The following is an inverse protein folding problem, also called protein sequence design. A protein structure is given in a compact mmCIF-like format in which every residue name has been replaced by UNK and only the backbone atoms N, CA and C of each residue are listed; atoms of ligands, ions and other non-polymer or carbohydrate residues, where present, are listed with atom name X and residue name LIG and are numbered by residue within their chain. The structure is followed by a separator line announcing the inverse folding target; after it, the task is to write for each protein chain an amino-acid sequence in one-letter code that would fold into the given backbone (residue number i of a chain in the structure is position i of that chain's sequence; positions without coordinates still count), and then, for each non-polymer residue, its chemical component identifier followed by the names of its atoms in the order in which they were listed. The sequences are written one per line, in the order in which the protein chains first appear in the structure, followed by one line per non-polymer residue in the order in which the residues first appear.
data_IF_428085058456
#
_entry.id   IF_428085058456
#
_cell.length_a   1.000
_cell.length_b   1.000
_cell.length_c   1.000
_cell.angle_alpha   90.00
_cell.angle_beta   90.00
_cell.angle_gamma   90.00
#
_symmetry.space_group_name_H-M   'P 1'
#
loop_
_entity.id
_entity.type
_entity.pdbx_description
1 polymer ?
#
# COMPACT_ATOMS: atom_id res chain seq x y z
N UNK A 1 29.81 -7.91 24.87
CA UNK A 1 28.89 -6.70 23.99
C UNK A 1 28.43 -7.50 23.01
N UNK A 2 28.96 -8.12 21.91
CA UNK A 2 29.26 -8.28 20.66
C UNK A 2 27.74 -9.12 20.61
N UNK A 3 27.64 -10.46 21.42
CA UNK A 3 26.00 -11.13 21.38
C UNK A 3 25.01 -9.90 21.75
N UNK A 4 24.87 -9.04 22.15
CA UNK A 4 23.89 -8.48 23.18
C UNK A 4 23.38 -7.80 21.80
N UNK A 5 24.39 -6.66 20.82
CA UNK A 5 24.73 -6.23 19.73
C UNK A 5 23.76 -6.96 18.91
N UNK A 6 24.23 -8.10 17.90
CA UNK A 6 23.68 -9.16 17.10
C UNK A 6 22.16 -9.74 17.77
N UNK A 7 21.92 -9.68 18.89
CA UNK A 7 20.46 -9.81 19.37
C UNK A 7 19.62 -8.53 18.96
N UNK A 8 20.35 -7.91 19.69
CA UNK A 8 19.61 -6.55 18.96
C UNK A 8 19.42 -6.29 17.22
N UNK A 9 20.01 -6.95 16.49
CA UNK A 9 19.91 -6.68 15.25
C UNK A 9 19.53 -7.48 14.38
N UNK A 10 18.88 -8.67 14.57
CA UNK A 10 18.32 -9.39 15.30
C UNK A 10 16.51 -8.87 15.22
N UNK A 11 16.56 -9.06 16.70
CA UNK A 11 15.02 -7.87 16.58
C UNK A 11 14.90 -7.10 15.86
N UNK A 12 15.94 -6.08 15.93
CA UNK A 12 15.47 -4.48 15.17
C UNK A 12 14.88 -5.10 13.35
N UNK A 13 15.83 -6.01 12.88
CA UNK A 13 15.17 -7.04 11.45
C UNK A 13 13.90 -7.30 11.31
N UNK A 14 13.88 -8.22 12.78
CA UNK A 14 12.48 -8.84 12.53
C UNK A 14 11.48 -7.73 12.57
N UNK A 15 11.28 -6.51 13.49
CA UNK A 15 10.56 -5.53 13.59
C UNK A 15 10.18 -4.35 12.53
N UNK A 16 11.21 -4.77 11.52
CA UNK A 16 11.37 -3.79 10.42
C UNK A 16 10.60 -4.87 9.21
N UNK A 17 10.74 -5.98 9.03
CA UNK A 17 9.78 -7.10 8.49
C UNK A 17 8.90 -6.89 8.75
N UNK A 18 8.15 -7.09 9.76
CA UNK A 18 7.03 -6.84 10.04
C UNK A 18 6.03 -5.81 10.13
N UNK A 19 6.77 -4.65 10.10
CA UNK A 19 6.36 -3.28 9.24
C UNK A 19 6.20 -3.25 8.09
N UNK A 20 7.18 -3.80 7.44
CA UNK A 20 7.14 -4.05 5.87
C UNK A 20 5.96 -4.75 5.40
N UNK A 21 5.90 -5.89 6.13
CA UNK A 21 4.60 -6.98 5.72
C UNK A 21 3.48 -6.11 5.73
N UNK A 22 2.85 -5.73 7.19
CA UNK A 22 1.96 -4.45 6.94
C UNK A 22 1.84 -3.34 6.08
N UNK A 23 2.54 -2.67 5.51
CA UNK A 23 2.77 -1.98 4.72
C UNK A 23 2.42 -2.39 3.25
N UNK A 24 2.94 -3.94 2.81
CA UNK A 24 2.57 -4.15 1.87
C UNK A 24 1.26 -4.97 1.59
N UNK A 25 0.57 -5.40 3.06
CA UNK A 25 -0.70 -5.68 3.00
C UNK A 25 -1.42 -4.37 3.00
N UNK A 26 -1.34 -3.27 3.00
CA UNK A 26 -2.15 -1.69 2.84
C UNK A 26 -2.07 -1.41 1.20
N UNK A 27 -1.01 -1.61 1.27
CA UNK A 27 -0.89 -1.55 -0.36
C UNK A 27 -1.53 -2.32 -1.16
N UNK A 28 -1.60 -3.28 -1.01
CA UNK A 28 -2.50 -4.42 -1.67
C UNK A 28 -3.89 -4.43 -1.80
N UNK A 29 -4.58 -4.07 -0.36
CA UNK A 29 -5.87 -3.42 -0.08
C UNK A 29 -6.22 -2.42 -0.86
N UNK A 30 -5.60 -1.65 -0.97
CA UNK A 30 -5.54 -0.08 -2.21
C UNK A 30 -5.51 -0.65 -3.08
N UNK A 31 -4.67 -1.45 -4.01
CA UNK A 31 -4.67 -1.63 -5.38
C UNK A 31 -5.72 -2.20 -5.43
N UNK A 32 -6.25 -3.38 -4.41
CA UNK A 32 -7.58 -4.06 -4.68
C UNK A 32 -8.95 -3.18 -5.23
N UNK A 33 -8.97 -1.91 -4.31
CA UNK A 33 -9.89 -0.77 -4.65
C UNK A 33 -9.78 0.06 -5.73
N UNK A 34 -8.65 0.25 -5.95
CA UNK A 34 -8.07 0.94 -6.96
C UNK A 34 -8.81 -0.02 -8.50
N UNK A 35 -8.60 -1.30 -8.80
CA UNK A 35 -8.84 -2.19 -9.42
C UNK A 35 -10.43 -2.32 -9.81
N UNK A 36 -11.31 -2.19 -8.55
CA UNK A 36 -12.84 -2.05 -8.48
C UNK A 36 -13.40 -0.98 -8.99
N UNK A 37 -12.88 0.06 -8.92
CA UNK A 37 -12.85 1.41 -9.23
C UNK A 37 -12.87 1.64 -10.81
N UNK A 38 -11.68 0.94 -11.49
CA UNK A 38 -11.24 1.57 -12.67
C UNK A 38 -12.34 0.28 -13.54
N UNK A 39 -12.79 -0.71 -12.98
CA UNK A 39 -13.85 -1.79 -13.76
C UNK A 39 -15.69 -0.88 -13.78
N UNK A 40 -15.12 -0.37 -12.95
CA UNK A 40 -17.02 0.55 -12.99
C UNK A 40 -16.40 1.30 -13.84
N UNK A 41 -15.61 2.27 -14.33
CA UNK A 41 -15.07 3.32 -15.55
C UNK A 41 -15.10 2.38 -16.85
N UNK A 42 -14.49 1.33 -16.69
CA UNK A 42 -14.41 0.47 -18.23
C UNK A 42 -16.00 0.17 -18.45
N UNK A 43 -16.96 0.16 -17.46
CA UNK A 43 -18.52 -0.88 -18.15
C UNK A 43 -18.87 0.49 -18.31
N UNK A 44 -18.79 1.60 -17.45
CA UNK A 44 -19.31 3.55 -17.62
C UNK A 44 -18.96 3.03 -19.74
N UNK A 45 -17.45 3.36 -19.56
CA UNK A 45 -17.22 3.78 -20.61
C UNK A 45 -17.75 2.62 -21.90
N UNK A 46 -18.00 1.56 -21.85
CA UNK A 46 -18.25 0.36 -22.84
C UNK A 46 -19.79 0.41 -23.01
N UNK A 47 -20.79 0.70 -21.71
CA UNK A 47 -22.00 1.59 -22.13
C UNK A 47 -22.29 2.30 -22.99
N UNK A 48 -21.55 3.98 -22.64
CA UNK A 48 -21.36 5.02 -23.57
C UNK A 48 -21.30 4.70 -25.12
N UNK A 49 -20.00 3.77 -25.64
CA UNK A 49 -19.64 3.20 -26.81
C UNK A 49 -20.57 2.57 -27.23
N UNK A 50 -21.60 1.20 -26.45
CA UNK A 50 -22.54 0.76 -27.27
C UNK A 50 -23.70 1.56 -27.28
N UNK A 51 -23.81 2.31 -26.73
CA UNK A 51 -25.19 3.63 -26.85
C UNK A 51 -24.67 3.99 -27.98
N UNK A 52 -23.65 4.80 -28.06
CA UNK A 52 -23.42 5.55 -29.77
C UNK A 52 -23.33 4.45 -30.92
N UNK A 53 -23.01 3.20 -30.98
CA UNK A 53 -23.03 2.48 -31.68
C UNK A 53 -24.62 2.02 -32.26
N UNK A 54 -25.24 2.33 -31.39
CA UNK A 54 -27.31 2.12 -31.41
C UNK A 54 -27.52 3.30 -32.20
N UNK A 55 -27.05 4.48 -32.66
CA UNK A 55 -27.63 5.64 -33.07
C UNK A 55 -28.24 6.30 -31.81
N UNK A 56 -27.39 6.43 -30.49
CA UNK A 56 -27.82 6.77 -29.34
C UNK A 56 -28.84 6.59 -28.66
N UNK A 57 -30.14 5.51 -28.86
CA UNK A 57 -31.06 5.48 -28.44
C UNK A 57 -30.96 3.68 -28.29
N UNK A 58 -31.41 3.20 -26.90
CA UNK A 58 -31.68 1.74 -26.59
C UNK A 58 -33.02 1.96 -25.78
N UNK A 59 -33.99 0.92 -25.63
CA UNK A 59 -35.06 0.44 -24.82
C UNK A 59 -34.29 0.83 -23.17
N UNK A 60 -33.06 0.20 -22.79
CA UNK A 60 -32.58 0.69 -21.18
C UNK A 60 -32.66 2.00 -21.51
N UNK A 61 -32.12 2.91 -22.11
CA UNK A 61 -32.08 4.21 -22.19
C UNK A 61 -34.04 4.46 -21.78
N UNK A 62 -34.59 4.64 -22.88
CA UNK A 62 -35.86 5.02 -23.00
C UNK A 62 -36.78 4.29 -21.74
N UNK A 63 -36.33 3.50 -21.45
CA UNK A 63 -37.41 2.65 -19.73
C UNK A 63 -36.28 3.22 -18.47
N UNK A 64 -35.53 4.48 -18.84
CA UNK A 64 -35.00 5.48 -17.14
C UNK A 64 -33.76 3.96 -16.46
N UNK A 65 -33.37 2.78 -16.90
CA UNK A 65 -32.64 1.76 -16.33
C UNK A 65 -31.09 2.48 -16.61
N UNK A 66 -30.62 3.17 -17.72
CA UNK A 66 -29.48 3.57 -17.33
C UNK A 66 -29.14 4.71 -16.53
N UNK A 67 -30.17 5.51 -16.12
CA UNK A 67 -30.46 6.62 -15.08
C UNK A 67 -30.15 6.08 -13.41
N UNK A 68 -30.77 4.62 -13.89
CA UNK A 68 -30.77 3.96 -12.18
C UNK A 68 -29.78 3.46 -12.10
N UNK A 69 -29.04 3.20 -13.14
CA UNK A 69 -27.89 2.55 -13.37
C UNK A 69 -26.89 3.29 -12.83
N UNK A 70 -26.41 4.30 -13.85
CA UNK A 70 -25.40 5.46 -13.68
C UNK A 70 -25.19 6.14 -12.20
N UNK A 71 -26.61 6.14 -11.65
CA UNK A 71 -26.77 6.46 -9.84
C UNK A 71 -26.42 5.50 -9.00
N UNK A 72 -26.74 4.71 -9.57
CA UNK A 72 -25.49 3.37 -8.40
C UNK A 72 -23.98 3.01 -8.86
N UNK A 73 -23.79 3.42 -10.30
CA UNK A 73 -22.25 3.41 -10.47
C UNK A 73 -21.60 4.36 -9.58
N UNK A 74 -22.10 5.67 -9.55
CA UNK A 74 -21.57 7.03 -9.49
C UNK A 74 -21.61 7.10 -7.48
N UNK A 75 -22.32 5.79 -6.31
CA UNK A 75 -22.98 5.90 -5.29
C UNK A 75 -22.12 4.79 -5.01
N UNK A 76 -21.65 3.82 -6.12
CA UNK A 76 -20.24 2.40 -5.81
C UNK A 76 -19.05 3.30 -5.72
N UNK A 77 -19.35 4.22 -7.02
CA UNK A 77 -17.55 4.74 -7.06
C UNK A 77 -16.85 5.59 -5.55
N UNK A 78 -18.27 6.85 -4.73
CA UNK A 78 -17.92 7.45 -4.01
C UNK A 78 -17.68 6.56 -2.94
N UNK A 79 -18.78 5.33 -2.07
CA UNK A 79 -18.06 4.50 -1.41
C UNK A 79 -16.34 3.58 -1.75
N UNK A 80 -16.21 3.47 -2.97
CA UNK A 80 -14.73 3.03 -2.84
C UNK A 80 -13.52 4.36 -2.77
N UNK A 81 -14.17 5.01 -3.22
CA UNK A 81 -13.39 6.02 -3.04
C UNK A 81 -12.80 6.60 -1.57
N UNK A 82 -14.17 6.44 -0.90
CA UNK A 82 -13.79 7.05 0.56
C UNK A 82 -13.03 5.96 1.56
N UNK A 83 -13.41 4.33 1.19
CA UNK A 83 -12.58 3.27 1.59
C UNK A 83 -10.82 3.56 1.10
N UNK A 84 -11.46 3.85 -0.13
CA UNK A 84 -9.78 3.90 -0.54
C UNK A 84 -8.74 5.07 0.05
N UNK A 85 -9.23 6.42 0.28
CA UNK A 85 -8.78 7.49 1.27
C UNK A 85 -8.33 7.25 2.73
N UNK A 86 -9.52 6.15 3.16
CA UNK A 86 -9.35 5.71 4.55
C UNK A 86 -8.14 5.19 4.73
N UNK A 87 -7.85 4.09 3.22
CA UNK A 87 -6.36 2.89 3.24
C UNK A 87 -5.60 3.89 3.32
N UNK A 88 -5.30 4.74 2.25
CA UNK A 88 -4.10 5.81 2.09
C UNK A 88 -4.07 6.66 3.78
N UNK A 89 -4.39 7.22 4.46
CA UNK A 89 -4.05 7.56 5.62
C UNK A 89 -3.56 6.18 6.22
N UNK A 90 -4.06 5.06 6.31
CA UNK A 90 -3.51 3.84 7.41
C UNK A 90 -2.21 3.70 6.49
N UNK A 91 -2.09 3.82 5.41
CA UNK A 91 -0.51 3.66 4.13
C UNK A 91 0.40 4.96 4.76
N UNK A 92 0.40 5.85 4.91
CA UNK A 92 1.16 7.12 5.71
C UNK A 92 1.16 6.33 6.79
N UNK A 93 0.55 6.11 7.48
CA UNK A 93 0.87 5.74 9.20
C UNK A 93 1.60 4.44 8.74
N UNK A 94 1.47 3.82 8.38
CA UNK A 94 2.30 2.60 8.46
C UNK A 94 3.93 2.88 7.87
N UNK A 95 3.77 3.82 6.68
CA UNK A 95 5.25 4.25 6.02
C UNK A 95 5.94 4.96 6.77
N UNK A 96 5.53 5.50 7.94
CA UNK A 96 6.58 6.59 9.18
C UNK A 96 6.90 5.16 10.17
N UNK A 97 5.75 4.16 10.54
CA UNK A 97 6.21 2.88 11.39
C UNK A 97 7.25 2.28 10.59
N UNK A 98 7.47 1.75 9.60
CA UNK A 98 8.47 1.27 8.61
C UNK A 98 9.54 2.32 8.56
N UNK A 99 9.96 3.46 8.34
CA UNK A 99 10.70 4.25 8.12
C UNK A 99 11.56 4.55 9.11
N UNK A 100 10.92 4.37 10.57
CA UNK A 100 11.41 4.64 12.09
C UNK A 100 12.34 3.12 12.38
N UNK A 101 11.38 2.00 11.48
CA UNK A 101 11.86 0.76 12.20
C UNK A 101 13.42 0.18 11.34
N UNK A 102 13.05 0.91 10.51
CA UNK A 102 14.74 0.74 9.08
C UNK A 102 15.91 2.03 9.55
N UNK A 103 15.19 3.15 10.36
CA UNK A 103 16.52 3.51 10.73
C UNK A 103 16.98 3.17 11.93
N UNK A 104 15.75 2.31 12.97
CA UNK A 104 16.76 1.91 14.18
C UNK A 104 17.53 0.47 13.34
N UNK A 105 17.02 -0.39 12.82
CA UNK A 105 18.15 -1.46 11.87
C UNK A 105 19.40 -1.01 11.63
N UNK A 106 19.58 0.03 11.03
CA UNK A 106 20.72 0.86 10.45
C UNK A 106 21.44 1.29 11.13
N UNK A 107 20.72 1.88 12.34
CA UNK A 107 21.64 2.19 13.72
C UNK A 107 22.54 0.87 14.36
N UNK A 108 21.97 0.00 14.74
CA UNK A 108 22.11 -1.02 15.15
C UNK A 108 23.38 -1.57 13.90
N UNK A 109 22.52 -1.77 12.90
CA UNK A 109 23.73 -2.71 12.12
C UNK A 109 25.41 -1.82 12.06
N UNK A 110 25.30 -0.40 12.16
CA UNK A 110 26.39 0.47 12.16
C UNK A 110 27.06 0.64 13.69
N UNK A 111 26.45 0.16 14.43
CA UNK A 111 27.00 -0.15 15.84
C UNK A 111 27.87 -1.69 16.29
N UNK A 112 27.61 -2.23 15.63
CA UNK A 112 27.93 -3.39 14.88
C UNK A 112 29.33 -3.62 14.16
N UNK A 113 29.10 -2.52 13.03
CA UNK A 113 30.32 -2.58 12.06
C UNK A 113 31.53 -1.72 13.00
N UNK A 114 31.29 -0.60 14.15
CA UNK A 114 32.00 -0.19 14.88
C UNK A 114 33.05 -0.68 15.73
N UNK A 115 31.47 -1.94 16.40
CA UNK A 115 32.45 -2.52 17.57
C UNK A 115 33.37 -3.64 17.44
N UNK A 116 33.04 -4.32 15.47
CA UNK A 116 33.83 -5.08 14.88
C UNK A 116 35.16 -4.51 14.55
N UNK A 117 34.92 -3.03 14.09
CA UNK A 117 36.53 -2.76 13.61
C UNK A 117 37.47 -2.28 15.76
N UNK A 118 36.88 -1.83 16.07
CA UNK A 118 36.89 -1.86 17.54
C UNK A 118 37.90 -2.98 18.12
N UNK A 119 37.22 -4.13 17.37
CA UNK A 119 37.86 -4.88 17.61
C UNK A 119 39.08 -5.87 17.63
N UNK A 120 38.54 -5.89 15.44
CA UNK A 120 40.00 -5.82 15.09
C UNK A 120 41.10 -4.39 15.32
N UNK A 121 41.04 -3.74 15.80
CA UNK A 121 42.02 -2.62 16.27
C UNK A 121 42.82 -3.08 17.18
N UNK A 122 42.07 -3.50 18.42
CA UNK A 122 42.78 -4.37 19.68
C UNK A 122 43.58 -5.24 19.14
N UNK A 123 42.86 -6.37 19.00
CA UNK A 123 43.84 -7.37 18.50
C UNK A 123 45.11 -7.44 17.78
N UNK A 124 45.21 -6.27 16.66
CA UNK A 124 46.37 -6.55 15.87
C UNK A 124 47.24 -5.38 16.40
N UNK A 125 47.23 -4.67 17.77
CA UNK A 125 47.86 -4.12 18.74
C UNK A 125 48.85 -4.34 19.89
N UNK A 126 48.51 -6.20 19.78
CA UNK A 126 48.97 -7.72 20.65
C UNK A 126 49.77 -8.01 19.88
#
# INVERSE_FOLDING_TARGET
MDKQLVALRNLTGLVLDAERMKLQQIIKAEQDLAKQVAELDRESNKRAAQLLAKGGMDTALLAGADLRWQNWVQQQKRSLNTRRSAILAKQEEQRLKAQKAFGQAEAVARLLEKSAEEARLKSGRA
#
